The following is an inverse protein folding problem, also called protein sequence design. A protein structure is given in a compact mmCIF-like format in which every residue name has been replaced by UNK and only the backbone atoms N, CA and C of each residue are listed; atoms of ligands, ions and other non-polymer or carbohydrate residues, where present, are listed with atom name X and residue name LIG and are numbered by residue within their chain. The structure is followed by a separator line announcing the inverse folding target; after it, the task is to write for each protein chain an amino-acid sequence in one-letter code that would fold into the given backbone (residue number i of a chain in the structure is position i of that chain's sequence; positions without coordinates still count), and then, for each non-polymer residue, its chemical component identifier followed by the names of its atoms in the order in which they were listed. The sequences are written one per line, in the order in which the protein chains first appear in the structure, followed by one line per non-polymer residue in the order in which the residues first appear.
data_IF_165060514013
#
_entry.id   IF_165060514013
#
_cell.length_a   1.000
_cell.length_b   1.000
_cell.length_c   1.000
_cell.angle_alpha   90.00
_cell.angle_beta   90.00
_cell.angle_gamma   90.00
#
_symmetry.space_group_name_H-M   'P 1'
#
loop_
_entity.id
_entity.type
_entity.pdbx_description
1 polymer ?
#
# COMPACT_ATOMS: atom_id res chain seq x y z
N UNK A 1 -4.38 17.21 5.44
CA UNK A 1 -3.20 17.27 6.24
C UNK A 1 -3.30 15.85 7.00
N UNK A 2 -2.62 14.77 6.10
CA UNK A 2 -2.41 13.46 6.82
C UNK A 2 -1.65 13.58 7.44
N UNK A 3 -0.92 12.97 8.81
CA UNK A 3 -0.36 13.15 9.04
C UNK A 3 -0.02 11.37 8.73
N UNK A 4 1.43 11.57 8.01
CA UNK A 4 1.81 9.91 7.21
C UNK A 4 2.92 9.58 8.90
N UNK A 5 1.57 8.77 9.51
CA UNK A 5 2.14 7.72 10.61
C UNK A 5 3.29 7.14 10.26
N UNK A 6 4.38 6.97 11.04
CA UNK A 6 5.28 5.99 10.84
C UNK A 6 5.12 4.53 11.01
N UNK A 7 5.51 3.87 9.56
CA UNK A 7 5.37 2.15 10.12
C UNK A 7 4.87 1.70 11.17
N UNK A 8 6.32 2.16 11.90
CA UNK A 8 6.61 1.83 13.53
C UNK A 8 5.15 2.33 14.12
N UNK A 9 4.48 3.32 13.90
CA UNK A 9 3.46 3.71 14.61
C UNK A 9 2.17 3.00 14.32
N UNK A 10 2.32 2.50 12.88
CA UNK A 10 1.21 1.82 12.16
C UNK A 10 1.32 0.13 13.23
N UNK A 11 2.44 -0.36 13.15
CA UNK A 11 2.88 -1.52 14.22
C UNK A 11 2.19 -1.89 15.26
N UNK A 12 2.83 -0.29 16.45
CA UNK A 12 2.49 -0.40 17.77
C UNK A 12 0.94 -0.47 18.04
N UNK A 13 -0.09 0.20 17.01
CA UNK A 13 -0.71 0.59 16.51
C UNK A 13 -1.87 -0.56 16.96
N UNK A 14 -1.24 -1.52 15.88
CA UNK A 14 -2.08 -2.58 15.26
C UNK A 14 -1.52 -3.89 16.26
N UNK A 15 -0.72 -3.68 17.68
CA UNK A 15 -0.19 -4.74 18.23
C UNK A 15 -0.59 -4.31 19.61
N UNK A 16 -1.53 -3.22 20.00
CA UNK A 16 -1.72 -2.89 21.17
C UNK A 16 -3.04 -3.76 21.84
N UNK A 17 -3.94 -4.71 21.25
CA UNK A 17 -4.85 -5.35 21.67
C UNK A 17 -3.95 -6.67 22.15
N UNK A 18 -3.26 -7.25 21.67
CA UNK A 18 -2.50 -8.37 22.43
C UNK A 18 -1.76 -7.88 23.57
N UNK A 19 -1.40 -6.57 23.77
CA UNK A 19 -0.56 -6.65 25.39
C UNK A 19 -1.80 -6.32 26.24
N UNK A 20 -3.39 -6.33 26.02
CA UNK A 20 -4.11 -5.69 27.13
C UNK A 20 -4.68 -7.03 27.47
N UNK A 21 -4.35 -8.14 26.20
CA UNK A 21 -4.98 -9.75 26.26
C UNK A 21 -4.58 -10.60 27.04
N UNK A 22 -2.38 -10.20 27.47
CA UNK A 22 -2.21 -10.84 28.13
C UNK A 22 -2.38 -10.64 29.73
N UNK A 23 -2.41 -9.40 30.32
CA UNK A 23 -2.67 -8.94 31.70
C UNK A 23 -4.50 -9.23 31.86
N UNK A 24 -5.30 -8.97 30.60
CA UNK A 24 -7.00 -9.47 31.02
C UNK A 24 -6.78 -11.17 31.21
N UNK A 25 -6.06 -12.10 30.42
CA UNK A 25 -6.29 -13.43 30.31
C UNK A 25 -5.15 -14.02 31.90
N UNK A 26 -4.06 -13.20 32.84
CA UNK A 26 -3.83 -13.39 34.11
C UNK A 26 -4.93 -12.89 35.18
N UNK A 27 -5.40 -11.88 34.68
CA UNK A 27 -6.55 -11.61 36.07
C UNK A 27 -7.78 -12.40 36.41
N UNK A 28 -8.03 -13.26 34.80
CA UNK A 28 -8.96 -14.20 35.00
C UNK A 28 -9.07 -15.29 35.70
N UNK A 29 -7.55 -15.67 35.21
CA UNK A 29 -7.30 -16.96 35.85
C UNK A 29 -6.65 -17.06 37.23
N UNK A 30 -5.96 -15.98 37.69
CA UNK A 30 -5.79 -15.61 38.40
C UNK A 30 -7.35 -15.68 39.33
N UNK A 31 -8.73 -15.29 39.29
CA UNK A 31 -10.10 -14.80 39.94
C UNK A 31 -10.55 -16.67 39.73
N UNK A 32 -10.76 -17.06 38.51
CA UNK A 32 -10.93 -17.89 38.71
C UNK A 32 -10.41 -20.09 38.72
N UNK A 33 -9.08 -20.05 38.17
CA UNK A 33 -8.61 -20.82 38.07
C UNK A 33 -6.72 -20.62 38.90
N UNK A 34 -7.08 -20.14 40.33
CA UNK A 34 -5.65 -19.60 40.58
C UNK A 34 -4.46 -20.78 40.49
N UNK A 35 -4.84 -21.82 40.54
CA UNK A 35 -3.62 -23.34 40.67
C UNK A 35 -2.98 -22.98 39.02
N UNK A 36 -3.79 -23.09 38.31
CA UNK A 36 -3.16 -22.97 36.78
C UNK A 36 -2.21 -21.11 36.35
N UNK A 37 -2.12 -20.64 37.59
CA UNK A 37 -1.47 -19.06 36.88
C UNK A 37 -0.21 -19.26 36.63
N UNK A 38 0.29 -19.95 37.50
CA UNK A 38 2.08 -20.17 36.77
C UNK A 38 1.88 -20.32 35.31
N UNK A 39 1.62 -22.05 35.51
CA UNK A 39 1.83 -22.43 33.92
C UNK A 39 0.71 -21.66 32.86
N UNK A 40 -0.01 -20.77 32.82
CA UNK A 40 -1.16 -20.23 31.94
C UNK A 40 0.31 -19.04 31.61
N UNK A 41 0.85 -18.40 33.05
CA UNK A 41 1.68 -17.11 32.89
C UNK A 41 2.68 -17.09 31.95
N UNK A 42 3.80 -18.80 32.31
CA UNK A 42 4.41 -19.12 31.23
C UNK A 42 3.96 -19.43 29.59
N UNK A 43 2.51 -20.05 29.66
CA UNK A 43 2.39 -20.20 28.35
C UNK A 43 2.24 -18.97 27.39
N UNK A 44 1.38 -17.88 28.38
CA UNK A 44 0.83 -16.23 27.88
C UNK A 44 2.08 -16.05 27.43
N UNK A 45 3.31 -15.34 28.09
CA UNK A 45 4.42 -14.76 27.91
C UNK A 45 5.24 -15.30 26.51
N UNK A 46 5.11 -16.47 26.82
CA UNK A 46 6.06 -17.13 25.60
C UNK A 46 5.14 -16.96 24.51
N UNK A 47 4.17 -17.51 24.72
CA UNK A 47 3.18 -17.37 23.34
C UNK A 47 2.87 -15.54 22.42
N UNK A 48 2.72 -15.48 23.70
CA UNK A 48 2.99 -13.33 23.28
C UNK A 48 4.02 -13.02 22.39
N UNK A 49 5.31 -13.49 23.15
CA UNK A 49 6.68 -13.05 22.73
C UNK A 49 6.60 -13.55 20.95
N UNK A 50 6.59 -15.06 20.37
CA UNK A 50 6.20 -15.40 19.49
C UNK A 50 5.52 -15.15 18.84
N UNK A 51 4.39 -14.72 18.94
CA UNK A 51 3.23 -14.33 17.99
C UNK A 51 3.54 -12.94 17.84
N UNK A 52 4.63 -11.77 18.39
CA UNK A 52 4.40 -10.23 18.46
C UNK A 52 6.12 -10.58 17.17
N UNK A 53 6.57 -11.62 17.55
CA UNK A 53 8.10 -11.70 16.09
C UNK A 53 7.37 -12.28 15.29
N UNK A 54 6.67 -13.43 14.94
CA UNK A 54 5.53 -13.49 13.57
C UNK A 54 5.27 -12.42 13.49
N UNK A 55 4.06 -11.20 13.46
CA UNK A 55 3.41 -10.53 13.38
C UNK A 55 5.05 -9.65 12.80
N UNK A 56 6.09 -9.48 13.40
CA UNK A 56 6.97 -8.26 13.08
C UNK A 56 7.50 -9.05 11.35
N UNK A 57 7.70 -10.39 11.59
CA UNK A 57 8.46 -11.01 10.32
C UNK A 57 7.92 -10.95 9.04
N UNK A 58 5.73 -10.84 9.48
CA UNK A 58 5.35 -10.72 8.61
C UNK A 58 4.22 -9.58 8.20
N UNK A 59 4.11 -8.67 9.24
CA UNK A 59 3.30 -7.56 8.58
C UNK A 59 4.21 -6.36 8.31
N UNK A 60 5.03 -5.87 8.93
CA UNK A 60 6.59 -5.36 9.08
C UNK A 60 6.97 -4.79 7.54
N UNK A 61 7.43 -6.03 7.00
CA UNK A 61 7.47 -5.48 5.30
C UNK A 61 6.55 -5.18 4.80
N UNK A 62 4.91 -5.50 4.95
CA UNK A 62 4.04 -4.77 4.11
C UNK A 62 3.87 -3.49 4.54
N UNK A 63 3.61 -3.13 5.52
CA UNK A 63 3.65 -2.06 5.89
C UNK A 63 4.79 -1.14 5.45
N UNK A 64 6.02 -1.63 5.00
CA UNK A 64 6.98 -0.83 4.83
C UNK A 64 6.94 -0.62 2.89
N UNK A 65 6.25 -1.76 2.46
CA UNK A 65 5.89 -1.63 1.47
C UNK A 65 5.02 -1.37 0.44
N UNK A 66 3.93 -0.68 1.96
CA UNK A 66 2.88 0.28 1.51
C UNK A 66 3.15 1.22 0.49
N UNK A 67 4.45 2.17 1.16
CA UNK A 67 4.80 2.82 0.33
C UNK A 67 5.36 2.77 -0.95
N UNK A 68 5.51 1.31 -1.18
CA UNK A 68 5.70 1.04 -2.63
C UNK A 68 4.63 0.14 -3.17
N UNK A 69 3.37 0.38 -2.95
CA UNK A 69 1.73 -0.36 -3.66
C UNK A 69 1.90 1.05 -4.49
N UNK A 70 3.02 1.40 -5.24
CA UNK A 70 3.23 1.50 -6.65
C UNK A 70 2.03 0.86 -7.51
N UNK A 71 0.49 0.80 -7.03
CA UNK A 71 -0.05 -0.68 -7.50
C UNK A 71 -0.46 -0.28 -9.05
N UNK A 72 0.23 -1.09 -10.02
CA UNK A 72 0.33 -0.39 -11.45
C UNK A 72 1.38 0.88 -11.66
N UNK A 73 2.76 0.34 -11.36
CA UNK A 73 3.66 1.52 -11.97
C UNK A 73 3.28 1.30 -13.66
N UNK A 74 2.40 2.19 -14.59
CA UNK A 74 2.11 2.38 -15.70
C UNK A 74 3.49 3.01 -16.37
N UNK A 75 4.32 3.65 -15.44
CA UNK A 75 5.79 4.17 -16.30
C UNK A 75 6.26 3.59 -16.85
N UNK A 76 6.86 4.02 -18.38
CA UNK A 76 7.39 3.25 -19.18
C UNK A 76 6.34 2.32 -20.58
N UNK A 77 5.33 2.20 -20.21
CA UNK A 77 3.86 1.29 -20.49
C UNK A 77 3.52 2.28 -22.05
N UNK A 78 3.58 1.80 -22.99
CA UNK A 78 2.84 2.31 -24.42
C UNK A 78 1.71 2.13 -24.24
N UNK A 79 0.84 3.21 -24.84
CA UNK A 79 -0.37 3.44 -24.80
C UNK A 79 -1.07 4.54 -25.79
N UNK A 80 -2.11 4.21 -26.54
CA UNK A 80 -2.57 4.75 -27.35
C UNK A 80 -3.94 5.81 -27.26
N UNK A 81 -4.00 6.89 -27.98
CA UNK A 81 -4.35 8.13 -27.04
C UNK A 81 -6.25 7.67 -28.17
N UNK A 82 -6.92 7.60 -27.14
CA UNK A 82 -8.05 7.47 -27.47
C UNK A 82 -9.08 8.91 -27.63
N UNK A 83 -8.68 9.78 -26.55
CA UNK A 83 -9.97 11.07 -26.83
C UNK A 83 -8.47 12.02 -26.96
N UNK A 84 -8.26 13.03 -27.58
CA UNK A 84 -6.74 14.27 -27.62
C UNK A 84 -6.87 14.31 -26.21
N UNK A 85 -5.03 14.22 -26.02
CA UNK A 85 -4.64 14.82 -24.39
C UNK A 85 -4.25 15.80 -24.45
N UNK A 86 -4.55 16.88 -23.59
CA UNK A 86 -4.18 18.24 -23.20
C UNK A 86 -3.79 18.29 -21.52
N UNK A 87 -2.70 19.62 -21.38
CA UNK A 87 -2.55 19.49 -20.23
C UNK A 87 -4.06 19.30 -18.99
N UNK A 88 -5.07 19.54 -19.63
CA UNK A 88 -6.33 19.35 -18.12
C UNK A 88 -7.07 18.00 -18.67
N UNK A 89 -7.42 17.37 -19.89
CA UNK A 89 -8.05 16.44 -19.84
C UNK A 89 -7.37 15.66 -20.92
N UNK A 90 -7.63 14.14 -21.72
CA UNK A 90 -7.67 13.48 -22.51
C UNK A 90 -7.33 11.82 -21.98
N UNK A 91 -7.75 10.98 -22.83
CA UNK A 91 -7.78 9.22 -22.82
C UNK A 91 -6.90 8.84 -23.51
N UNK A 92 -6.11 7.86 -22.57
CA UNK A 92 -5.03 6.56 -23.37
C UNK A 92 -5.64 5.51 -23.07
N UNK A 93 -5.45 4.31 -23.87
CA UNK A 93 -5.70 2.95 -23.61
C UNK A 93 -4.70 2.80 -23.66
N UNK A 94 -4.39 1.89 -22.50
CA UNK A 94 -2.95 1.14 -22.01
C UNK A 94 -3.73 -0.69 -22.01
N UNK A 95 -3.06 -1.42 -22.77
CA UNK A 95 -3.29 -2.85 -23.24
C UNK A 95 -4.71 -2.56 -23.28
N UNK A 96 -5.52 -3.33 -22.33
CA UNK A 96 -7.22 -3.32 -22.52
C UNK A 96 -8.27 -2.33 -21.70
N UNK A 97 -7.22 -1.06 -20.83
CA UNK A 97 -7.80 -0.38 -20.36
C UNK A 97 -7.96 1.18 -20.79
N UNK A 98 -8.80 1.77 -20.14
CA UNK A 98 -8.67 3.06 -20.57
C UNK A 98 -8.49 4.26 -19.06
N UNK A 99 -7.01 5.06 -19.68
CA UNK A 99 -7.03 5.61 -18.18
C UNK A 99 -7.24 7.40 -18.74
N UNK A 100 -7.65 8.07 -18.06
CA UNK A 100 -7.71 9.26 -17.71
C UNK A 100 -5.89 9.96 -18.22
N UNK A 101 -5.73 11.07 -18.64
CA UNK A 101 -4.41 11.60 -19.53
C UNK A 101 -4.31 12.88 -19.28
N UNK A 102 -3.18 13.21 -19.04
CA UNK A 102 -2.54 14.58 -19.90
C UNK A 102 -1.64 14.65 -20.17
N UNK A 103 -0.90 15.59 -20.92
CA UNK A 103 0.69 16.04 -21.44
C UNK A 103 0.85 17.30 -20.55
N UNK A 104 2.16 17.68 -20.73
CA UNK A 104 2.74 19.01 -19.67
C UNK A 104 2.85 20.15 -21.39
N UNK A 105 2.56 19.80 -22.07
CA UNK A 105 2.50 21.58 -22.83
C UNK A 105 1.76 20.57 -24.30
N UNK A 106 1.40 21.65 -25.22
CA UNK A 106 0.64 20.87 -26.47
C UNK A 106 -0.83 20.04 -26.03
N UNK A 107 -0.97 19.80 -27.71
CA UNK A 107 -2.36 18.48 -27.54
C UNK A 107 -1.77 17.08 -28.11
N UNK A 108 -1.83 16.09 -27.77
CA UNK A 108 -1.59 14.99 -28.31
C UNK A 108 -2.80 14.54 -29.07
N UNK A 109 -2.91 14.58 -30.15
CA UNK A 109 -3.97 14.13 -31.01
C UNK A 109 -4.27 12.70 -30.93
N UNK A 110 -6.03 12.25 -31.38
CA UNK A 110 -6.17 10.92 -31.20
C UNK A 110 -5.56 9.87 -32.19
N UNK A 111 -5.35 8.79 -31.68
CA UNK A 111 -4.63 7.66 -32.43
C UNK A 111 -3.13 7.76 -32.11
N UNK A 112 -2.56 8.74 -31.47
CA UNK A 112 -0.73 8.78 -31.21
C UNK A 112 -0.53 7.59 -30.06
N UNK A 113 0.45 7.15 -30.43
CA UNK A 113 1.12 6.45 -29.15
C UNK A 113 1.94 7.30 -28.61
N UNK A 114 2.04 7.06 -27.12
CA UNK A 114 1.94 7.84 -26.08
C UNK A 114 3.13 6.73 -25.18
N UNK A 115 3.72 7.20 -24.36
CA UNK A 115 4.93 6.56 -23.23
C UNK A 115 4.20 7.21 -21.88
N UNK A 116 3.92 6.78 -21.09
CA UNK A 116 3.23 6.77 -19.47
C UNK A 116 4.57 7.57 -19.21
N UNK A 117 4.68 8.52 -18.12
CA UNK A 117 6.36 8.88 -17.73
C UNK A 117 5.88 9.05 -16.10
N UNK A 118 4.51 9.21 -16.24
CA UNK A 118 4.49 8.92 -14.24
C UNK A 118 2.50 8.87 -14.24
N UNK A 119 2.52 8.24 -13.14
CA UNK A 119 1.19 8.21 -12.58
C UNK A 119 0.65 9.03 -11.42
N UNK A 120 -0.49 10.17 -11.59
CA UNK A 120 -1.18 11.05 -10.49
C UNK A 120 -2.21 10.35 -10.16
N UNK A 121 -2.10 9.51 -9.35
CA UNK A 121 -2.99 9.00 -8.88
C UNK A 121 -4.11 8.12 -9.99
N UNK A 122 -5.10 8.69 -10.21
CA UNK A 122 -6.35 7.78 -11.03
C UNK A 122 -6.12 8.82 -12.51
N UNK A 123 -4.85 9.26 -12.80
CA UNK A 123 -4.65 9.98 -13.77
C UNK A 123 -3.28 9.34 -14.22
N UNK A 124 -2.88 9.53 -15.70
CA UNK A 124 -1.94 9.30 -16.25
C UNK A 124 -0.99 10.78 -17.18
N UNK A 125 0.52 10.47 -16.87
CA UNK A 125 1.20 11.62 -17.59
C UNK A 125 1.47 11.13 -18.40
N UNK A 126 1.37 11.72 -20.03
CA UNK A 126 1.93 11.28 -20.99
C UNK A 126 3.06 12.02 -21.88
N UNK A 127 3.85 11.18 -22.77
CA UNK A 127 4.52 12.28 -23.73
C UNK A 127 4.08 11.06 -25.14
N UNK A 128 4.80 11.81 -26.13
CA UNK A 128 4.63 11.22 -27.30
C UNK A 128 6.23 10.33 -27.69
N UNK A 129 5.72 8.60 -27.89
CA UNK A 129 7.03 8.37 -28.51
C UNK A 129 7.43 8.67 -29.39
N UNK A 130 8.69 9.85 -29.31
CA UNK A 130 9.32 9.96 -30.44
C UNK A 130 9.52 8.69 -31.58
N UNK A 131 9.56 8.98 -32.73
CA UNK A 131 9.57 8.43 -33.63
C UNK A 131 10.60 8.65 -34.35
N UNK A 132 11.60 8.09 -33.99
CA UNK A 132 13.35 8.55 -34.89
C UNK A 132 12.66 7.53 -36.83
N UNK A 133 12.97 8.56 -37.01
CA UNK A 133 12.42 8.82 -38.73
C UNK A 133 13.61 8.31 -39.09
#
# INVERSE_FOLDING_TARGET
MYCMVSPKVKFVAMTIDELILVPLILFLVYFFAREYLFIVTVLTVVGAGIFVLVKFYLVFPTLSQEQSYSLYDLSGVTGKVTKTVTPTEGKVKVGQEIWDARCEEGEIPIGTEVQIVARESFRVKVAPTESEW
#
